data_IF_189744157660
#
_entry.id   IF_189744157660
#
_cell.length_a   1.000
_cell.length_b   1.000
_cell.length_c   1.000
_cell.angle_alpha   90.00
_cell.angle_beta   90.00
_cell.angle_gamma   90.00
#
_symmetry.space_group_name_H-M   'P 1'
#
loop_
_entity.id
_entity.type
_entity.pdbx_description
1 polymer ?
#
# COMPACT_ATOMS: atom_id res chain seq x y z
N UNK A 1 -40.32 43.80 -24.43
CA UNK A 1 -41.13 44.00 -23.86
C UNK A 1 -41.33 42.76 -22.42
N UNK A 2 -40.44 42.95 -21.12
CA UNK A 2 -41.49 43.56 -20.27
C UNK A 2 -42.27 42.56 -19.53
N UNK A 3 -42.58 42.03 -18.30
CA UNK A 3 -42.46 42.45 -16.86
C UNK A 3 -42.73 41.31 -16.14
N UNK A 4 -41.77 40.77 -15.46
CA UNK A 4 -41.73 41.52 -14.04
C UNK A 4 -43.18 41.85 -13.54
N UNK A 5 -43.98 41.21 -12.35
CA UNK A 5 -43.19 41.59 -11.06
C UNK A 5 -44.37 41.03 -10.12
N UNK A 6 -43.45 40.64 -8.92
CA UNK A 6 -43.51 40.70 -7.56
C UNK A 6 -45.10 40.48 -6.46
N UNK A 7 -44.76 40.39 -5.14
CA UNK A 7 -43.99 40.58 -4.57
C UNK A 7 -44.50 40.02 -2.61
N UNK A 8 -42.92 40.15 -2.01
CA UNK A 8 -43.31 39.94 -0.35
C UNK A 8 -44.22 39.36 -0.25
N UNK A 9 -44.48 39.72 1.70
CA UNK A 9 -43.30 40.08 2.51
C UNK A 9 -43.23 39.59 4.21
N UNK A 10 -42.81 39.08 4.44
CA UNK A 10 -41.21 39.73 5.43
C UNK A 10 -40.16 38.90 6.43
N UNK A 11 -39.20 39.18 7.30
CA UNK A 11 -38.71 38.81 8.58
C UNK A 11 -37.51 38.95 8.58
N UNK A 12 -37.04 40.34 9.17
CA UNK A 12 -36.15 41.12 9.23
C UNK A 12 -35.36 40.82 10.67
N UNK A 13 -34.04 41.43 10.64
CA UNK A 13 -33.05 42.08 11.88
C UNK A 13 -31.78 40.65 11.99
N UNK A 14 -31.01 41.10 11.67
CA UNK A 14 -29.52 41.69 12.76
C UNK A 14 -29.77 42.16 14.16
N UNK A 15 -27.97 41.89 14.51
CA UNK A 15 -27.55 41.79 15.91
C UNK A 15 -26.69 41.22 15.76
N UNK A 16 -25.35 42.15 16.62
CA UNK A 16 -24.15 42.61 16.30
C UNK A 16 -23.20 41.71 17.61
N UNK A 17 -22.18 41.99 17.91
CA UNK A 17 -21.35 41.08 18.96
C UNK A 17 -21.39 41.80 20.42
N UNK A 18 -21.18 41.69 21.57
CA UNK A 18 -20.08 41.81 22.32
C UNK A 18 -19.09 40.66 23.35
N UNK A 19 -18.38 40.67 23.39
CA UNK A 19 -17.33 40.14 24.19
C UNK A 19 -17.16 39.49 25.29
N UNK A 20 -15.87 38.97 25.53
CA UNK A 20 -14.75 38.98 26.80
C UNK A 20 -15.10 38.09 28.35
N UNK A 21 -14.23 37.08 28.18
CA UNK A 21 -13.72 36.97 29.67
C UNK A 21 -12.82 35.94 29.64
N UNK A 22 -11.51 35.09 29.91
CA UNK A 22 -10.86 36.31 30.15
C UNK A 22 -9.51 35.32 30.80
N UNK A 23 -8.33 35.42 30.82
CA UNK A 23 -7.09 35.04 31.19
C UNK A 23 -6.83 33.81 31.42
N UNK A 24 -5.85 32.84 31.29
CA UNK A 24 -3.78 33.33 31.48
C UNK A 24 -3.01 32.41 31.39
N UNK A 25 -1.99 32.82 30.76
CA UNK A 25 -0.64 32.25 30.44
C UNK A 25 0.37 32.31 31.12
N UNK A 26 0.97 30.84 31.62
CA UNK A 26 2.08 30.45 32.39
C UNK A 26 2.37 29.23 32.28
N UNK A 27 3.77 28.83 32.61
CA UNK A 27 4.94 29.28 31.95
C UNK A 27 6.23 28.38 31.62
N UNK A 28 7.01 28.50 30.62
CA UNK A 28 7.89 28.04 30.74
C UNK A 28 9.03 27.71 31.30
N UNK A 29 9.48 26.98 31.96
CA UNK A 29 10.78 27.34 32.06
C UNK A 29 11.83 26.99 31.30
N UNK A 30 12.53 28.24 30.73
CA UNK A 30 14.40 28.14 30.25
C UNK A 30 14.62 27.50 31.92
N UNK A 31 15.80 26.75 31.60
CA UNK A 31 17.57 27.22 32.19
C UNK A 31 18.75 26.48 31.06
N UNK A 32 19.75 27.18 31.21
CA UNK A 32 20.64 27.80 30.31
C UNK A 32 22.16 26.73 30.69
N UNK A 33 22.88 26.22 30.17
CA UNK A 33 24.19 25.62 30.08
C UNK A 33 25.23 26.09 31.45
N UNK A 34 25.97 25.74 31.98
CA UNK A 34 27.52 25.05 32.00
C UNK A 34 27.90 24.37 32.29
N UNK A 35 29.08 23.70 31.88
CA UNK A 35 30.23 22.84 31.70
C UNK A 35 30.67 22.31 33.61
N UNK A 36 31.06 21.16 33.61
CA UNK A 36 32.00 20.69 34.20
C UNK A 36 32.49 19.28 33.82
N UNK A 37 34.27 19.43 33.38
CA UNK A 37 34.78 18.09 32.58
C UNK A 37 35.54 17.19 33.89
N UNK A 38 35.90 16.13 33.68
CA UNK A 38 36.90 15.20 34.17
C UNK A 38 36.98 14.65 36.16
N UNK A 39 36.18 13.45 36.08
CA UNK A 39 37.19 12.63 36.45
C UNK A 39 37.29 11.02 36.67
N UNK A 40 38.19 10.56 36.18
CA UNK A 40 38.28 8.83 36.13
C UNK A 40 38.28 8.38 37.41
N UNK A 41 37.30 7.16 38.10
CA UNK A 41 37.99 6.66 39.14
C UNK A 41 37.85 4.99 38.99
N UNK A 42 38.68 3.88 38.25
CA UNK A 42 38.90 2.24 38.82
C UNK A 42 37.70 2.41 40.23
N UNK A 43 37.33 0.94 39.66
CA UNK A 43 36.88 -0.04 40.76
C UNK A 43 36.62 -1.29 39.85
N UNK A 44 37.58 -2.13 40.17
CA UNK A 44 37.63 -3.37 39.75
C UNK A 44 37.09 -4.99 40.47
N UNK A 45 36.60 -5.55 40.22
CA UNK A 45 36.13 -6.93 40.53
C UNK A 45 35.86 -7.26 41.88
N UNK A 46 34.73 -7.56 42.26
CA UNK A 46 34.09 -9.21 42.97
C UNK A 46 33.80 -9.97 41.92
N UNK A 47 34.58 -11.57 42.09
CA UNK A 47 34.22 -12.59 41.22
C UNK A 47 33.01 -13.08 41.75
N UNK A 48 31.88 -13.51 40.56
CA UNK A 48 30.14 -14.02 41.07
C UNK A 48 30.91 -15.11 40.31
N UNK A 49 30.59 -16.54 41.20
CA UNK A 49 30.87 -17.69 40.08
C UNK A 49 29.58 -17.88 39.32
N UNK A 50 30.10 -18.42 37.76
CA UNK A 50 28.58 -18.31 36.68
C UNK A 50 27.59 -19.69 37.41
N UNK A 51 26.08 -19.29 38.19
CA UNK A 51 25.32 -20.36 38.26
C UNK A 51 25.03 -20.50 36.93
N UNK A 52 24.72 -21.74 36.32
CA UNK A 52 24.00 -22.33 35.35
C UNK A 52 22.20 -21.33 35.05
N UNK A 53 22.12 -21.07 36.15
CA UNK A 53 20.56 -19.88 36.09
C UNK A 53 20.45 -18.73 35.39
N UNK A 54 21.61 -18.31 35.03
CA UNK A 54 22.20 -16.94 34.10
C UNK A 54 21.13 -17.40 32.18
N UNK A 55 22.20 -18.38 32.07
CA UNK A 55 21.82 -18.87 30.48
C UNK A 55 20.53 -19.76 30.47
N UNK A 56 20.04 -19.99 31.91
CA UNK A 56 18.48 -20.92 31.04
C UNK A 56 17.62 -19.67 31.24
N UNK A 57 17.81 -19.05 32.07
CA UNK A 57 16.53 -17.51 32.11
C UNK A 57 16.90 -16.73 30.60
N UNK A 58 18.16 -16.47 30.34
CA UNK A 58 18.22 -15.58 29.45
C UNK A 58 17.91 -16.82 27.73
N UNK A 59 17.99 -18.27 27.98
CA UNK A 59 17.89 -18.70 26.90
C UNK A 59 15.77 -19.13 26.94
N UNK A 60 15.21 -19.07 27.70
CA UNK A 60 14.19 -18.63 28.29
C UNK A 60 13.38 -17.30 27.56
N UNK A 61 14.17 -16.49 27.99
CA UNK A 61 13.50 -15.18 27.61
C UNK A 61 13.82 -15.02 25.65
N UNK A 62 14.67 -15.51 25.53
CA UNK A 62 14.83 -15.48 23.87
C UNK A 62 13.97 -16.33 23.21
N UNK A 63 13.36 -17.40 23.79
CA UNK A 63 13.17 -18.21 23.39
C UNK A 63 11.05 -18.02 23.08
N UNK A 64 10.80 -17.06 24.39
CA UNK A 64 9.66 -16.16 24.32
C UNK A 64 9.04 -14.82 23.60
N UNK A 65 10.61 -14.41 23.40
CA UNK A 65 10.46 -13.12 22.49
C UNK A 65 10.37 -13.99 21.20
N UNK A 66 10.94 -14.57 20.48
CA UNK A 66 11.01 -15.32 19.63
C UNK A 66 9.43 -16.10 18.97
N UNK A 67 8.57 -16.45 20.31
CA UNK A 67 7.38 -16.95 20.36
C UNK A 67 6.14 -15.72 19.82
N UNK A 68 6.45 -14.66 20.69
CA UNK A 68 5.74 -13.86 20.62
C UNK A 68 6.17 -12.37 19.19
N UNK A 69 7.52 -13.16 18.71
CA UNK A 69 7.53 -12.37 17.25
C UNK A 69 7.07 -13.03 16.04
N UNK A 70 7.02 -14.32 16.40
CA UNK A 70 6.30 -15.33 15.57
C UNK A 70 4.43 -15.02 15.24
N UNK A 71 4.06 -14.68 16.77
CA UNK A 71 2.23 -14.37 16.99
C UNK A 71 2.18 -13.05 16.41
N UNK A 72 2.86 -12.11 16.46
CA UNK A 72 2.66 -11.07 15.66
C UNK A 72 3.00 -11.11 14.38
N UNK A 73 3.96 -11.60 13.84
CA UNK A 73 4.04 -12.20 12.15
C UNK A 73 2.69 -12.67 11.68
N UNK A 74 2.31 -13.76 12.27
CA UNK A 74 1.19 -14.55 12.57
C UNK A 74 -0.25 -13.74 12.27
N UNK A 75 -0.35 -12.65 13.06
CA UNK A 75 -1.42 -11.63 13.04
C UNK A 75 -1.47 -10.86 11.95
N UNK A 76 -0.54 -10.56 11.79
CA UNK A 76 0.04 -9.02 10.60
C UNK A 76 -0.41 -9.86 9.49
N UNK A 77 0.13 -11.22 9.06
CA UNK A 77 -0.51 -12.33 7.93
C UNK A 77 -1.66 -12.34 7.38
N UNK A 78 -2.68 -12.67 9.03
CA UNK A 78 -3.47 -12.45 8.64
C UNK A 78 -4.58 -11.68 8.61
N UNK A 79 -4.10 -10.28 8.67
CA UNK A 79 -4.74 -8.92 8.43
C UNK A 79 -4.79 -8.35 7.21
N UNK A 80 -3.13 -8.66 6.81
CA UNK A 80 -3.38 -8.63 5.48
C UNK A 80 -4.00 -9.29 4.21
N UNK A 81 -4.49 -10.83 4.37
CA UNK A 81 -4.92 -11.65 4.17
C UNK A 81 -6.42 -11.22 3.82
N UNK A 82 -7.08 -10.75 5.01
CA UNK A 82 -8.51 -9.49 4.95
C UNK A 82 -8.35 -8.28 3.76
N UNK A 83 -7.35 -7.99 3.93
CA UNK A 83 -7.15 -6.82 2.74
C UNK A 83 -7.03 -7.68 1.36
N UNK A 84 -6.94 -8.31 1.44
CA UNK A 84 -6.45 -9.05 -0.22
C UNK A 84 -7.92 -9.46 -0.67
N UNK A 85 -8.91 -9.88 0.71
CA UNK A 85 -9.97 -10.38 0.70
C UNK A 85 -11.17 -9.26 0.28
N UNK A 86 -10.25 -7.52 0.90
CA UNK A 86 -11.19 -6.89 0.25
C UNK A 86 -10.87 -6.09 -0.52
N UNK A 87 -10.14 -6.44 -1.51
CA UNK A 87 -9.56 -6.26 -2.46
C UNK A 87 -10.99 -6.95 -3.52
N UNK A 88 -10.75 -8.33 -3.60
CA UNK A 88 -11.74 -8.94 -4.43
C UNK A 88 -13.21 -8.79 -4.16
N UNK A 89 -13.57 -7.97 -3.07
CA UNK A 89 -14.88 -7.71 -2.84
C UNK A 89 -15.32 -6.10 -3.65
N UNK A 90 -14.27 -5.01 -3.52
CA UNK A 90 -14.53 -4.14 -4.31
C UNK A 90 -14.09 -3.67 -6.08
N UNK A 91 -12.89 -5.01 -6.33
CA UNK A 91 -13.63 -5.34 -8.01
C UNK A 91 -15.22 -6.03 -7.71
N UNK A 92 -15.36 -6.71 -7.73
CA UNK A 92 -16.88 -7.29 -7.81
C UNK A 92 -18.05 -5.94 -7.17
N UNK A 93 -18.04 -4.80 -6.59
CA UNK A 93 -19.03 -4.00 -6.36
C UNK A 93 -18.24 -2.69 -7.54
N UNK A 94 -17.25 -3.07 -8.38
CA UNK A 94 -17.25 -2.23 -9.64
C UNK A 94 -17.84 -2.51 -10.51
N UNK A 95 -17.26 -4.32 -10.86
CA UNK A 95 -17.61 -5.03 -12.20
C UNK A 95 -19.31 -5.53 -12.12
N UNK A 96 -19.68 -6.18 -11.43
CA UNK A 96 -20.55 -7.15 -11.06
C UNK A 96 -21.73 -6.64 -10.89
N UNK A 97 -22.85 -6.77 -11.13
CA UNK A 97 -24.28 -6.34 -10.32
C UNK A 97 -24.41 -6.72 -9.24
N UNK A 98 -25.72 -6.57 -8.38
CA UNK A 98 -25.80 -6.55 -6.95
C UNK A 98 -26.39 -7.98 -7.15
N UNK A 99 -26.93 -8.62 -8.30
CA UNK A 99 -27.43 -9.87 -7.89
C UNK A 99 -26.10 -10.77 -8.29
N UNK A 100 -25.15 -10.13 -9.17
CA UNK A 100 -24.33 -11.21 -9.50
C UNK A 100 -23.55 -11.16 -8.28
N UNK A 101 -22.94 -9.93 -7.48
CA UNK A 101 -22.37 -10.18 -6.41
C UNK A 101 -23.14 -10.56 -5.13
N UNK A 102 -24.26 -10.68 -4.83
CA UNK A 102 -24.71 -11.41 -3.82
C UNK A 102 -24.80 -12.96 -4.23
N UNK A 103 -24.99 -13.49 -5.73
CA UNK A 103 -24.74 -14.89 -5.63
C UNK A 103 -23.38 -15.39 -5.55
N UNK A 104 -21.93 -14.55 -5.88
CA UNK A 104 -20.79 -14.71 -5.92
C UNK A 104 -20.18 -14.79 -3.80
N UNK A 105 -21.22 -14.00 -3.39
CA UNK A 105 -21.15 -14.35 -1.62
C UNK A 105 -22.08 -15.71 -1.37
N UNK A 106 -22.29 -16.32 -2.13
CA UNK A 106 -23.02 -17.45 -1.22
C UNK A 106 -22.32 -18.57 -1.98
N UNK A 107 -21.33 -18.81 -3.13
CA UNK A 107 -20.54 -19.35 -3.80
C UNK A 107 -19.45 -20.17 -3.07
N UNK A 108 -19.44 -19.80 -1.67
CA UNK A 108 -18.09 -20.37 -0.56
C UNK A 108 -16.94 -19.64 -1.51
N UNK A 109 -16.97 -18.16 -1.84
CA UNK A 109 -15.93 -18.12 -3.15
C UNK A 109 -14.63 -17.38 -2.70
N UNK A 110 -14.07 -17.93 -1.16
CA UNK A 110 -13.01 -17.54 -0.61
C UNK A 110 -11.92 -18.95 -0.20
N UNK A 111 -11.10 -19.49 -0.36
CA UNK A 111 -10.32 -20.18 0.64
C UNK A 111 -10.64 -20.45 1.48
N UNK A 112 -10.60 -21.82 2.72
CA UNK A 112 -11.13 -21.75 3.94
C UNK A 112 -10.22 -21.14 4.75
N UNK A 113 -8.92 -21.04 5.10
CA UNK A 113 -7.95 -21.03 5.61
C UNK A 113 -7.62 -19.27 5.64
N UNK A 114 -8.28 -19.00 4.06
CA UNK A 114 -8.47 -17.59 4.13
C UNK A 114 -10.11 -16.77 5.11
N UNK A 115 -10.96 -17.06 4.95
CA UNK A 115 -12.02 -16.91 5.27
C UNK A 115 -12.47 -16.95 7.22
N UNK A 116 -11.65 -17.63 7.73
CA UNK A 116 -11.35 -17.86 8.99
C UNK A 116 -10.57 -16.23 9.48
N UNK A 117 -10.00 -15.80 8.86
CA UNK A 117 -9.48 -14.69 9.23
C UNK A 117 -10.45 -13.19 8.93
N UNK A 118 -10.97 -13.44 8.20
CA UNK A 118 -12.37 -12.27 7.50
C UNK A 118 -13.60 -11.88 8.63
N UNK A 119 -13.23 -12.41 9.47
CA UNK A 119 -14.15 -12.95 10.79
C UNK A 119 -13.88 -11.51 11.91
N UNK A 120 -12.22 -11.24 12.36
CA UNK A 120 -11.81 -10.45 13.17
C UNK A 120 -11.76 -9.02 12.77
N UNK A 121 -12.49 -8.36 11.19
CA UNK A 121 -12.31 -6.89 10.96
C UNK A 121 -12.55 -5.75 11.92
N UNK A 122 -11.31 -5.31 12.68
CA UNK A 122 -11.35 -4.04 12.83
C UNK A 122 -11.33 -3.28 11.66
N UNK A 123 -11.26 -1.72 11.93
CA UNK A 123 -11.14 -0.64 10.57
C UNK A 123 -9.50 -0.29 10.01
N UNK A 124 -8.68 -1.61 10.38
CA UNK A 124 -7.46 -1.75 9.89
C UNK A 124 -7.19 -2.68 8.63
N UNK A 125 -8.00 -3.98 8.46
CA UNK A 125 -8.36 -4.51 7.62
C UNK A 125 -8.25 -3.61 5.58
N UNK A 126 -7.98 -2.30 6.02
CA UNK A 126 -8.43 -1.74 4.76
C UNK A 126 -6.54 -1.56 3.88
N UNK A 127 -5.47 -1.93 4.57
CA UNK A 127 -4.55 -2.03 4.62
C UNK A 127 -3.83 -3.21 3.42
N UNK A 128 -3.15 -3.36 2.53
CA UNK A 128 -3.13 -4.34 1.85
C UNK A 128 -1.36 -3.99 1.59
N UNK A 129 -1.10 -5.16 1.30
CA UNK A 129 0.69 -5.71 1.74
C UNK A 129 1.25 -6.48 0.36
N UNK A 130 1.85 -6.06 -0.47
CA UNK A 130 2.63 -6.34 -1.99
C UNK A 130 2.71 -7.85 -1.43
N UNK A 131 4.03 -8.29 -0.58
CA UNK A 131 4.59 -9.64 -0.31
C UNK A 131 3.37 -10.52 0.44
N UNK A 132 2.38 -10.17 1.20
CA UNK A 132 1.27 -10.80 1.54
C UNK A 132 0.41 -11.65 0.48
N UNK A 133 -0.02 -10.20 -0.65
CA UNK A 133 -1.14 -10.44 -1.91
C UNK A 133 0.15 -11.72 -3.00
N UNK A 134 1.31 -11.89 -3.12
CA UNK A 134 1.96 -12.37 -3.82
C UNK A 134 1.96 -13.90 -2.95
N UNK A 135 1.93 -13.89 -2.03
CA UNK A 135 1.93 -15.53 -0.96
C UNK A 135 0.59 -16.03 -0.92
N UNK A 136 -0.78 -15.22 -1.26
CA UNK A 136 -2.32 -15.77 -1.62
C UNK A 136 -2.25 -15.91 -2.81
N UNK A 137 -1.44 -15.66 -3.56
CA UNK A 137 -1.87 -15.73 -5.41
C UNK A 137 -0.52 -16.51 -5.22
N UNK A 138 0.24 -17.62 -4.26
CA UNK A 138 0.98 -18.72 -4.28
C UNK A 138 0.12 -19.99 -3.70
N UNK A 139 -0.47 -19.46 -3.23
CA UNK A 139 -1.72 -20.47 -2.39
C UNK A 139 -2.80 -21.19 -3.18
N UNK A 140 -3.58 -19.77 -3.39
CA UNK A 140 -4.71 -20.02 -4.17
C UNK A 140 -4.92 -18.93 -5.47
N UNK A 141 -4.06 -19.31 -6.34
CA UNK A 141 -3.91 -18.38 -7.62
C UNK A 141 -5.60 -18.14 -8.07
N UNK A 142 -5.84 -19.00 -8.86
CA UNK A 142 -7.46 -18.55 -8.88
C UNK A 142 -8.44 -17.58 -8.65
N UNK A 143 -7.61 -17.18 -7.16
CA UNK A 143 -8.26 -16.74 -6.68
C UNK A 143 -8.00 -14.88 -6.34
N UNK A 144 -6.10 -15.43 -6.45
CA UNK A 144 -5.54 -14.13 -5.78
C UNK A 144 -4.88 -13.24 -6.69
N UNK A 145 -4.55 -13.98 -8.17
CA UNK A 145 -4.02 -13.56 -8.98
C UNK A 145 -3.91 -11.86 -9.78
N UNK A 146 -5.68 -12.15 -9.96
CA UNK A 146 -6.54 -10.87 -9.94
C UNK A 146 -6.10 -9.64 -9.21
N UNK A 147 -5.88 -9.66 -8.54
CA UNK A 147 -5.25 -8.63 -7.29
C UNK A 147 -4.00 -8.07 -7.58
N UNK A 148 -3.03 -8.41 -7.94
CA UNK A 148 -1.72 -8.14 -8.34
C UNK A 148 -1.89 -7.80 -9.80
N UNK A 149 -2.70 -8.32 -10.62
CA UNK A 149 -3.07 -7.64 -12.23
C UNK A 149 -3.60 -6.33 -11.80
N UNK A 150 -4.87 -5.98 -11.16
CA UNK A 150 -5.24 -5.03 -11.00
C UNK A 150 -4.97 -3.87 -10.30
N UNK A 151 -4.64 -4.46 -8.62
CA UNK A 151 -4.48 -3.47 -7.72
C UNK A 151 -3.40 -3.20 -7.50
N UNK A 152 -2.20 -3.81 -7.59
CA UNK A 152 -0.82 -3.70 -8.04
C UNK A 152 -0.24 -3.20 -9.21
N UNK A 153 -1.07 -3.51 -10.07
CA UNK A 153 -0.91 -3.21 -11.57
C UNK A 153 -0.17 -4.12 -12.71
N UNK A 154 0.32 -5.05 -12.06
CA UNK A 154 1.11 -6.31 -13.11
C UNK A 154 0.92 -7.37 -12.88
N UNK A 155 0.76 -8.21 -13.86
CA UNK A 155 0.93 -9.95 -13.07
C UNK A 155 1.98 -10.18 -12.64
N UNK A 156 1.75 -10.94 -11.52
CA UNK A 156 2.28 -12.00 -10.42
C UNK A 156 4.28 -12.46 -10.88
N UNK A 157 4.06 -13.06 -12.10
CA UNK A 157 6.02 -12.98 -12.42
C UNK A 157 6.46 -12.13 -13.03
N UNK A 158 5.74 -11.04 -13.53
CA UNK A 158 6.23 -9.82 -13.73
C UNK A 158 6.68 -9.12 -12.75
N UNK A 159 6.38 -8.66 -11.62
CA UNK A 159 6.28 -8.15 -10.36
C UNK A 159 7.51 -8.82 -9.55
N UNK A 160 7.22 -10.20 -9.74
CA UNK A 160 8.50 -10.75 -9.08
C UNK A 160 9.91 -11.23 -9.87
N UNK A 161 10.16 -11.47 -11.05
CA UNK A 161 11.41 -10.54 -11.97
C UNK A 161 11.64 -9.41 -11.59
N UNK A 162 10.99 -8.27 -11.82
CA UNK A 162 11.34 -7.02 -11.24
C UNK A 162 12.12 -6.80 -9.78
N UNK A 163 11.11 -7.63 -8.68
CA UNK A 163 11.84 -7.48 -7.45
C UNK A 163 12.86 -8.39 -6.96
N UNK A 164 13.10 -9.74 -8.24
CA UNK A 164 14.24 -10.38 -7.84
C UNK A 164 15.55 -9.52 -8.82
N UNK A 165 14.84 -8.87 -9.79
CA UNK A 165 16.35 -8.11 -10.41
C UNK A 165 16.58 -7.01 -9.61
N UNK A 166 15.56 -6.12 -8.64
CA UNK A 166 16.00 -4.68 -8.10
C UNK A 166 16.30 -5.11 -6.85
N UNK A 167 17.64 -6.20 -6.67
CA UNK A 167 17.93 -6.95 -5.29
C UNK A 167 18.54 -5.15 -4.20
N UNK A 168 19.04 -4.33 -4.92
CA UNK A 168 19.00 -2.93 -4.24
C UNK A 168 18.17 -2.01 -3.65
N UNK A 169 17.30 -2.26 -4.25
CA UNK A 169 15.91 -1.25 -4.17
C UNK A 169 16.41 0.11 -4.90
N UNK A 170 17.34 0.16 -5.94
CA UNK A 170 17.79 1.34 -6.44
C UNK A 170 16.18 2.47 -6.95
N UNK A 171 15.87 1.33 -8.12
CA UNK A 171 14.72 1.58 -9.10
C UNK A 171 12.81 1.52 -8.01
N UNK A 172 13.42 1.02 -6.69
CA UNK A 172 11.68 1.49 -6.50
C UNK A 172 10.42 0.65 -6.44
N UNK A 173 11.31 -0.76 -6.76
CA UNK A 173 10.31 -1.46 -7.45
C UNK A 173 9.18 -1.95 -6.57
N UNK A 174 9.78 -2.42 -5.21
CA UNK A 174 8.68 -2.73 -4.10
C UNK A 174 7.66 -1.75 -3.72
N UNK A 175 8.24 -0.32 -3.38
CA UNK A 175 7.68 0.37 -3.26
C UNK A 175 6.85 1.12 -4.08
N UNK A 176 6.96 1.00 -5.27
CA UNK A 176 6.30 1.73 -6.20
C UNK A 176 4.83 0.93 -6.34
N UNK A 177 5.21 -0.25 -6.45
CA UNK A 177 4.12 -1.30 -6.85
C UNK A 177 3.17 -1.34 -5.42
N UNK A 178 3.53 -1.27 -4.31
CA UNK A 178 2.62 -1.09 -2.75
C UNK A 178 2.29 0.31 -3.14
N UNK A 179 2.92 1.42 -3.55
CA UNK A 179 2.27 2.66 -3.20
C UNK A 179 0.96 2.94 -4.08
N UNK A 180 1.13 2.11 -5.55
CA UNK A 180 0.06 1.79 -6.65
C UNK A 180 -1.13 1.08 -5.63
N UNK A 181 -0.61 -0.39 -5.21
CA UNK A 181 -1.27 -1.02 -4.60
C UNK A 181 -2.42 0.30 -3.78
N UNK A 182 -2.40 0.37 -2.43
CA UNK A 182 -2.51 1.33 -1.80
C UNK A 182 -3.38 2.49 -2.69
N UNK A 183 -2.81 3.02 -3.22
CA UNK A 183 -3.77 4.64 -3.77
C UNK A 183 -4.91 3.66 -5.21
N UNK A 184 -4.89 2.49 -5.83
CA UNK A 184 -6.11 1.76 -6.31
C UNK A 184 -6.81 0.85 -5.05
N UNK A 185 -6.39 0.67 -4.08
CA UNK A 185 -7.20 0.39 -2.96
C UNK A 185 -7.93 0.47 -2.29
N UNK A 186 -7.21 1.61 -1.91
CA UNK A 186 -8.66 2.98 -1.01
C UNK A 186 -9.03 3.71 -1.75
N UNK A 187 -8.54 4.10 -3.40
CA UNK A 187 -9.22 4.47 -4.23
C UNK A 187 -9.07 6.06 -3.96
N UNK A 188 -7.35 6.93 -3.96
CA UNK A 188 -7.34 8.19 -4.29
C UNK A 188 -6.34 8.49 -5.87
N UNK A 189 -6.28 7.72 -6.52
CA UNK A 189 -5.42 7.46 -7.83
C UNK A 189 -6.59 8.54 -8.70
N UNK A 190 -5.89 9.31 -8.79
CA UNK A 190 -6.64 10.37 -9.46
C UNK A 190 -5.30 10.56 -10.87
N UNK A 191 -4.14 10.95 -10.52
CA UNK A 191 -3.27 11.29 -11.73
C UNK A 191 -1.83 10.09 -11.87
N UNK A 192 -1.96 9.18 -10.44
CA UNK A 192 -1.01 7.83 -10.78
C UNK A 192 -1.21 6.87 -11.69
N UNK A 193 -1.82 7.12 -12.77
CA UNK A 193 -1.97 5.87 -13.69
C UNK A 193 -1.02 6.06 -14.70
N UNK A 194 -0.86 7.21 -15.28
CA UNK A 194 -0.03 7.55 -16.34
C UNK A 194 1.51 7.52 -15.56
N UNK A 195 2.05 8.27 -14.82
CA UNK A 195 3.33 8.18 -13.95
C UNK A 195 3.66 6.52 -13.80
N UNK A 196 2.69 5.96 -12.92
CA UNK A 196 3.32 4.19 -13.16
C UNK A 196 3.03 3.53 -14.30
N UNK A 197 2.14 3.95 -15.31
CA UNK A 197 2.56 3.12 -16.55
C UNK A 197 3.99 3.87 -17.50
N UNK A 198 4.39 4.75 -17.37
CA UNK A 198 5.61 5.54 -17.56
C UNK A 198 6.44 4.64 -17.02
N UNK A 199 6.65 4.28 -15.77
CA UNK A 199 7.62 4.27 -15.23
C UNK A 199 7.54 2.09 -15.44
N UNK A 200 6.61 1.61 -15.06
CA UNK A 200 6.68 0.15 -15.80
C UNK A 200 6.63 0.02 -16.66
N UNK A 201 6.77 0.69 -18.01
CA UNK A 201 7.48 0.37 -19.34
C UNK A 201 8.57 0.76 -19.29
N UNK A 202 8.90 2.14 -18.26
CA UNK A 202 10.69 2.20 -18.32
C UNK A 202 11.69 0.89 -17.65
N UNK A 203 11.02 0.49 -16.63
CA UNK A 203 11.61 0.02 -15.84
C UNK A 203 11.87 -1.65 -16.56
N UNK A 204 11.23 -2.39 -17.03
CA UNK A 204 10.65 -3.65 -18.15
C UNK A 204 11.64 -3.36 -19.44
N UNK A 205 12.22 -1.71 -19.72
CA UNK A 205 12.91 -1.96 -20.96
C UNK A 205 14.26 -2.06 -20.15
N UNK A 206 14.79 -1.01 -19.17
CA UNK A 206 16.27 -1.27 -18.28
C UNK A 206 16.59 -2.34 -17.97
N UNK A 207 15.39 -3.36 -17.54
CA UNK A 207 16.06 -5.14 -17.32
C UNK A 207 16.13 -5.52 -18.30
N UNK A 208 15.29 -5.38 -19.53
CA UNK A 208 15.95 -5.95 -20.61
C UNK A 208 16.72 -5.62 -21.73
N UNK A 209 16.91 -4.46 -21.29
CA UNK A 209 18.66 -3.80 -21.88
C UNK A 209 19.72 -4.76 -20.68
N UNK A 210 19.84 -4.51 -19.17
CA UNK A 210 20.96 -5.32 -18.85
C UNK A 210 20.81 -6.65 -18.47
N UNK A 211 19.76 -7.23 -19.08
CA UNK A 211 20.03 -8.42 -19.39
C UNK A 211 20.48 -9.12 -20.37
N UNK A 212 20.08 -8.50 -21.53
CA UNK A 212 21.05 -7.93 -22.80
C UNK A 212 22.71 -8.32 -23.27
N UNK A 213 23.06 -7.25 -21.79
CA UNK A 213 24.33 -6.89 -22.28
C UNK A 213 25.54 -8.27 -21.43
N UNK A 214 24.65 -8.79 -21.18
CA UNK A 214 25.27 -10.45 -20.64
C UNK A 214 25.68 -11.11 -22.19
N UNK A 215 25.42 -10.82 -22.95
CA UNK A 215 25.14 -11.66 -24.37
C UNK A 215 25.81 -10.65 -25.42
N UNK A 216 25.94 -9.34 -25.51
CA UNK A 216 26.53 -8.30 -25.97
C UNK A 216 27.05 -7.17 -25.60
N UNK A 217 28.22 -7.03 -25.51
CA UNK A 217 28.96 -5.88 -25.02
C UNK A 217 29.00 -4.37 -25.14
N UNK A 218 28.59 -4.29 -26.38
CA UNK A 218 28.60 -3.08 -27.47
C UNK A 218 28.32 -2.01 -26.65
N UNK A 219 29.03 -0.77 -26.92
CA UNK A 219 29.24 0.78 -26.30
C UNK A 219 27.98 0.96 -26.89
N UNK A 220 27.11 0.84 -27.71
CA UNK A 220 25.99 1.68 -28.25
C UNK A 220 24.55 1.10 -27.07
N UNK A 221 25.12 -0.57 -26.50
CA UNK A 221 23.94 -0.94 -25.92
C UNK A 221 24.14 -0.13 -24.44
N UNK A 222 25.47 0.03 -23.81
CA UNK A 222 26.11 1.03 -22.60
C UNK A 222 25.03 1.97 -22.63
N UNK A 223 25.37 3.03 -23.57
CA UNK A 223 24.34 4.30 -23.96
C UNK A 223 23.14 3.95 -23.68
N UNK A 224 22.56 3.46 -24.05
CA UNK A 224 21.16 3.13 -23.98
C UNK A 224 20.29 2.48 -22.85
N UNK A 225 21.31 2.02 -21.93
CA UNK A 225 20.98 1.27 -20.42
C UNK A 225 21.29 2.59 -19.76
N UNK A 226 22.14 3.81 -20.13
CA UNK A 226 22.30 5.03 -19.18
C UNK A 226 21.37 6.26 -19.49
N UNK A 227 20.85 6.44 -21.24
CA UNK A 227 20.06 6.50 -21.03
C UNK A 227 18.41 6.01 -20.59
N UNK A 228 18.12 5.17 -20.57
CA UNK A 228 17.24 4.42 -19.77
C UNK A 228 16.79 4.33 -18.29
N UNK A 229 17.89 4.49 -17.73
CA UNK A 229 18.66 4.64 -16.24
C UNK A 229 18.37 6.12 -15.87
N UNK A 230 18.38 7.04 -16.56
CA UNK A 230 18.33 8.22 -16.48
C UNK A 230 16.64 8.35 -16.72
N UNK A 231 15.79 7.89 -17.43
CA UNK A 231 14.46 7.95 -17.71
C UNK A 231 13.73 7.19 -16.59
N UNK A 232 13.79 5.89 -16.37
CA UNK A 232 13.87 5.37 -14.65
C UNK A 232 13.65 6.69 -13.54
N UNK A 233 14.71 7.10 -13.51
CA UNK A 233 15.13 8.43 -12.46
C UNK A 233 14.17 9.29 -12.46
N UNK A 234 13.88 9.59 -13.57
CA UNK A 234 12.52 10.71 -14.29
C UNK A 234 11.13 9.95 -13.74
N UNK A 235 10.87 9.04 -14.17
CA UNK A 235 9.43 8.27 -13.89
C UNK A 235 9.24 8.28 -12.28
N UNK A 236 10.23 7.60 -11.86
CA UNK A 236 10.39 7.61 -9.76
C UNK A 236 9.94 9.10 -9.61
N UNK A 237 10.45 10.16 -9.93
CA UNK A 237 10.36 11.35 -9.35
C UNK A 237 8.82 11.74 -10.16
N UNK A 238 8.48 11.53 -11.07
CA UNK A 238 6.72 12.07 -11.39
C UNK A 238 6.15 10.67 -10.83
N UNK A 239 6.31 9.34 -10.47
CA UNK A 239 5.76 8.55 -9.96
C UNK A 239 5.36 9.60 -7.96
N UNK A 240 6.62 9.74 -7.26
CA UNK A 240 5.98 10.26 -6.35
C UNK A 240 5.59 11.23 -6.28
N UNK A 241 5.58 12.34 -6.89
CA UNK A 241 4.89 13.59 -7.13
C UNK A 241 3.74 13.42 -7.18
N UNK A 242 3.26 12.62 -8.19
CA UNK A 242 1.70 12.10 -8.24
C UNK A 242 0.96 11.51 -7.25
N UNK A 243 1.92 10.60 -6.90
CA UNK A 243 0.93 10.05 -5.36
C UNK A 243 1.02 10.66 -4.19
N UNK A 244 1.89 11.27 -4.32
CA UNK A 244 1.86 12.30 -3.03
C UNK A 244 0.84 13.42 -3.37
N UNK A 245 0.33 14.22 -4.48
CA UNK A 245 -0.74 14.45 -4.68
C UNK A 245 -1.68 14.25 -4.65
N UNK A 246 -2.07 13.01 -4.87
CA UNK A 246 -2.97 12.38 -5.26
C UNK A 246 -3.48 11.61 -3.11
N UNK A 247 -2.72 11.21 -2.21
CA UNK A 247 -2.68 10.43 -1.25
C UNK A 247 -3.18 12.28 -0.48
N UNK A 248 -2.42 13.58 -0.75
CA UNK A 248 -2.88 14.76 0.13
C UNK A 248 -4.30 15.25 -0.47
N UNK A 249 -5.11 14.67 -1.42
CA UNK A 249 -6.46 14.31 -1.57
C UNK A 249 -6.78 13.49 -1.30
N UNK A 250 -6.63 12.73 -0.04
CA UNK A 250 -7.53 11.59 0.30
C UNK A 250 -9.11 11.66 0.80
N UNK A 251 -9.73 10.91 -0.38
CA UNK A 251 -11.25 11.24 -0.17
C UNK A 251 -12.05 11.95 -0.54
N UNK A 252 -11.71 13.32 -1.09
CA UNK A 252 -11.95 14.16 -2.32
C UNK A 252 -11.79 13.40 -3.56
N UNK A 253 -12.54 13.57 -4.61
CA UNK A 253 -12.54 13.27 -5.91
C UNK A 253 -12.69 11.83 -5.74
N UNK A 254 -13.53 11.07 -4.71
CA UNK A 254 -13.69 9.20 -5.02
C UNK A 254 -14.51 8.72 -6.07
N UNK A 255 -15.02 9.46 -6.91
CA UNK A 255 -15.71 9.20 -7.58
C UNK A 255 -15.71 9.28 -9.25
N UNK A 256 -14.45 10.38 -9.27
CA UNK A 256 -13.22 11.00 -10.53
C UNK A 256 -12.29 9.63 -10.43
N UNK A 257 -11.64 9.25 -9.26
CA UNK A 257 -10.95 8.26 -9.17
C UNK A 257 -11.29 6.87 -9.30
N UNK A 258 -12.58 6.31 -9.45
CA UNK A 258 -13.33 5.24 -9.49
C UNK A 258 -13.45 5.25 -11.02
N UNK A 259 -13.40 6.33 -11.99
CA UNK A 259 -14.05 6.18 -13.24
C UNK A 259 -12.22 6.27 -13.92
N UNK A 260 -11.05 6.86 -13.37
CA UNK A 260 -9.67 6.78 -13.68
C UNK A 260 -9.21 5.27 -13.41
N UNK A 261 -9.66 4.52 -12.64
CA UNK A 261 -9.54 3.00 -12.24
C UNK A 261 -10.06 2.71 -13.41
N UNK A 262 -11.42 2.60 -13.20
CA UNK A 262 -12.21 1.94 -14.70
C UNK A 262 -11.73 1.95 -15.85
N UNK A 263 -10.86 2.75 -16.52
CA UNK A 263 -10.49 3.32 -17.68
C UNK A 263 -9.04 2.52 -17.93
N UNK A 264 -8.21 2.84 -16.82
CA UNK A 264 -6.88 1.75 -16.62
C UNK A 264 -7.25 0.51 -16.98
N UNK A 265 -8.03 0.32 -16.27
CA UNK A 265 -8.94 -1.68 -16.88
C UNK A 265 -8.85 -1.70 -17.85
N UNK A 266 -9.55 -1.08 -18.78
CA UNK A 266 -10.03 -1.25 -19.87
C UNK A 266 -9.27 -1.16 -21.18
N UNK A 267 -7.92 -0.12 -20.74
CA UNK A 267 -6.92 0.17 -21.85
C UNK A 267 -6.15 -0.97 -21.59
N UNK A 268 -5.82 -1.97 -20.36
CA UNK A 268 -5.32 -2.90 -20.30
C UNK A 268 -5.72 -4.66 -20.14
N UNK A 269 -7.09 -4.16 -20.41
CA UNK A 269 -8.11 -5.52 -21.24
C UNK A 269 -8.60 -6.34 -20.01
N UNK A 270 -8.26 -5.37 -18.90
CA UNK A 270 -8.61 -6.32 -17.38
C UNK A 270 -9.85 -6.57 -17.56
N UNK A 271 -10.96 -6.08 -17.82
CA UNK A 271 -12.45 -5.80 -17.54
C UNK A 271 -13.19 -7.29 -17.44
N UNK A 272 -12.73 -8.08 -18.63
CA UNK A 272 -13.25 -9.49 -19.02
C UNK A 272 -12.59 -10.35 -17.95
N UNK A 273 -11.06 -10.65 -17.66
CA UNK A 273 -10.70 -11.33 -16.74
C UNK A 273 -10.73 -10.78 -15.43
N UNK A 274 -11.55 -10.01 -15.18
CA UNK A 274 -11.53 -9.62 -13.81
C UNK A 274 -12.98 -10.19 -13.35
N UNK A 275 -13.74 -9.96 -14.32
CA UNK A 275 -15.28 -10.85 -14.04
C UNK A 275 -15.62 -12.31 -14.46
N UNK A 276 -14.53 -12.89 -15.06
CA UNK A 276 -14.41 -14.33 -15.16
C UNK A 276 -13.86 -14.94 -14.09
N UNK A 277 -12.60 -14.33 -13.33
CA UNK A 277 -12.23 -14.65 -11.92
C UNK A 277 -13.02 -14.54 -11.18
N UNK A 278 -13.86 -13.39 -10.85
CA UNK A 278 -14.62 -13.02 -9.71
C UNK A 278 -16.28 -14.21 -10.27
N UNK A 279 -16.08 -15.13 -11.22
CA UNK A 279 -17.61 -15.28 -10.90
C UNK A 279 -17.21 -16.76 -11.28
N UNK A 280 -16.20 -17.49 -11.27
CA UNK A 280 -15.19 -18.98 -11.23
C UNK A 280 -16.37 -19.91 -10.87
N UNK A 281 -16.86 -20.95 -11.31
CA UNK A 281 -18.02 -21.41 -10.51
C UNK A 281 -17.36 -23.10 -10.08
N UNK A 282 -17.49 -22.58 -8.74
CA UNK A 282 -16.25 -23.41 -8.12
C UNK A 282 -17.16 -24.54 -8.35
N UNK A 283 -16.45 -25.99 -8.77
CA UNK A 283 -16.63 -27.21 -8.21
C UNK A 283 -15.95 -27.50 -6.88
N UNK A 284 -16.83 -27.65 -5.88
CA UNK A 284 -16.19 -28.13 -4.65
C UNK A 284 -16.21 -29.67 -4.70
N UNK A 285 -15.01 -29.96 -4.87
CA UNK A 285 -14.59 -31.90 -4.43
C UNK A 285 -14.70 -32.25 -3.23
#
# INVERSE_FOLDING_TARGET
MQSLSNLQQQGNAAGGSPNHSGGQASTSPQDKTQDQTDSLLFNQTKGNTPTNHGYSRHSHDIKKLNDDIKMLQNYRDREYAGGVVSIRNRLAQMFLSSTQNAQRKKQIANPIDVRVNVYDQNELAYDINLSTTIKQADMHPDYFDICLDTVFGAPKDLINDLLEWDKTGEYQVYSIFGDHGEAWHKGFANTCPNAFKTWLSSIVCLQKYESAISHDTSPDLKILIQNQKEQVKRSIQEWNSSYTMDRSNYGKKRKECRKMIKEDYRERGLILRIKENLFHEVKLD
#
